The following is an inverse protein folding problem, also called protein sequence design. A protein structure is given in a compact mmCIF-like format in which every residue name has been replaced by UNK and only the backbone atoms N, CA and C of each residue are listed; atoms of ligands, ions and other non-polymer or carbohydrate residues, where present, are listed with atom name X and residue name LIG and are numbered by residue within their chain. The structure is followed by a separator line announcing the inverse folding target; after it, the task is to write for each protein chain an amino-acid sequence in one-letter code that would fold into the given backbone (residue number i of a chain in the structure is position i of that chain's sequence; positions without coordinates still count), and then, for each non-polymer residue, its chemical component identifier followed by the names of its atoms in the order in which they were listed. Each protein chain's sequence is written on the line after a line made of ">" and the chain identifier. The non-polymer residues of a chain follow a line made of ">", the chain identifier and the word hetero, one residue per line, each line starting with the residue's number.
data_IF_749008776685
#
_entry.id   IF_749008776685
#
_cell.length_a   1.000
_cell.length_b   1.000
_cell.length_c   1.000
_cell.angle_alpha   90.00
_cell.angle_beta   90.00
_cell.angle_gamma   90.00
#
_symmetry.space_group_name_H-M   'P 1'
#
loop_
_entity.id
_entity.type
_entity.pdbx_description
1 polymer ?
#
# COMPACT_ATOMS: atom_id res chain seq x y z
N UNK A 1 25.69 6.58 16.23
CA UNK A 1 25.76 5.16 15.44
C UNK A 1 25.36 5.86 14.28
N UNK A 2 26.67 5.76 13.53
CA UNK A 2 26.22 6.35 11.90
C UNK A 2 25.57 5.31 11.18
N UNK A 3 24.24 5.41 10.59
CA UNK A 3 23.71 4.58 10.16
C UNK A 3 24.23 4.50 8.63
N UNK A 4 24.37 3.40 8.39
CA UNK A 4 25.93 2.85 6.92
C UNK A 4 25.02 3.59 5.33
N UNK A 5 25.96 4.28 5.02
CA UNK A 5 26.38 4.15 3.45
C UNK A 5 25.50 4.06 2.28
N UNK A 6 24.72 5.01 1.57
CA UNK A 6 23.79 4.89 0.90
C UNK A 6 23.41 4.09 0.27
N UNK A 7 22.38 3.30 0.51
CA UNK A 7 21.28 2.31 -0.04
C UNK A 7 21.08 3.00 -1.30
N UNK A 8 21.51 2.81 -2.76
CA UNK A 8 20.90 3.25 -3.69
C UNK A 8 19.16 3.46 -3.97
N UNK A 9 18.61 4.50 -3.47
CA UNK A 9 17.61 4.90 -3.78
C UNK A 9 16.70 5.36 -5.04
N UNK A 10 18.15 5.38 -5.99
CA UNK A 10 17.32 6.32 -7.11
C UNK A 10 16.61 5.45 -7.82
N UNK A 11 15.96 4.01 -7.65
CA UNK A 11 15.04 3.63 -8.49
C UNK A 11 13.45 4.48 -7.89
N UNK A 12 13.45 4.79 -6.68
CA UNK A 12 12.31 5.42 -5.87
C UNK A 12 12.15 7.10 -6.91
N UNK A 13 10.44 7.06 -7.25
CA UNK A 13 10.28 8.55 -7.32
C UNK A 13 9.99 9.32 -6.00
N UNK A 14 9.16 8.27 -5.35
CA UNK A 14 8.77 8.34 -3.81
C UNK A 14 9.55 6.89 -3.29
N UNK A 15 10.32 7.26 -1.97
CA UNK A 15 11.44 6.85 -1.12
C UNK A 15 10.53 6.56 0.01
N UNK A 16 10.54 5.41 1.23
CA UNK A 16 9.75 5.49 2.62
C UNK A 16 10.80 6.66 3.25
N UNK A 17 10.47 7.63 4.13
CA UNK A 17 11.07 8.23 4.79
C UNK A 17 11.52 8.23 6.48
N UNK A 18 11.84 7.19 6.86
CA UNK A 18 11.87 6.82 8.57
C UNK A 18 12.16 7.88 9.44
N UNK A 19 12.94 8.89 8.40
CA UNK A 19 13.77 9.79 9.78
C UNK A 19 12.55 10.80 9.67
N UNK A 20 11.92 11.13 8.78
CA UNK A 20 10.96 12.37 8.36
C UNK A 20 9.90 13.26 10.02
N UNK A 21 10.36 13.96 10.26
CA UNK A 21 9.85 14.56 11.97
C UNK A 21 8.49 14.02 11.46
N UNK A 22 7.96 14.07 12.72
CA UNK A 22 6.51 13.57 13.31
C UNK A 22 5.96 12.34 12.95
N UNK A 23 6.66 11.72 12.36
CA UNK A 23 5.92 10.52 11.53
C UNK A 23 6.16 9.48 13.06
N UNK A 24 7.17 9.35 13.82
CA UNK A 24 7.11 8.38 15.05
C UNK A 24 8.06 9.45 15.93
N UNK A 25 8.35 8.65 17.38
CA UNK A 25 8.79 9.30 18.37
C UNK A 25 9.39 8.31 19.39
N UNK A 26 10.85 8.76 20.23
CA UNK A 26 11.00 7.55 20.82
C UNK A 26 10.36 7.62 22.58
N UNK A 27 9.66 6.18 22.90
CA UNK A 27 9.29 5.85 24.06
C UNK A 27 10.02 4.96 25.02
N UNK A 28 9.93 5.39 26.14
CA UNK A 28 10.72 4.70 27.25
C UNK A 28 9.73 3.73 27.91
N UNK A 29 10.24 2.47 28.44
CA UNK A 29 9.42 1.22 28.32
C UNK A 29 10.49 0.01 29.53
N UNK A 30 9.53 -0.70 29.79
CA UNK A 30 10.96 -2.10 30.66
C UNK A 30 10.59 -3.13 29.44
N UNK A 31 11.82 -3.74 29.18
CA UNK A 31 11.52 -5.38 28.57
C UNK A 31 11.26 -6.31 29.13
N UNK A 32 11.21 -7.18 28.97
CA UNK A 32 10.66 -9.02 29.97
C UNK A 32 11.87 -9.05 31.11
N UNK A 33 12.83 -8.24 31.06
CA UNK A 33 13.82 -8.49 32.15
C UNK A 33 13.37 -7.24 33.04
N UNK A 34 12.77 -6.53 33.01
CA UNK A 34 12.61 -5.35 33.70
C UNK A 34 13.89 -4.12 33.96
N UNK A 35 14.32 -4.25 32.91
CA UNK A 35 15.26 -3.10 31.74
C UNK A 35 14.86 -2.11 31.35
N UNK A 36 15.39 -0.78 31.67
CA UNK A 36 15.01 0.06 30.82
C UNK A 36 15.17 0.38 29.40
N UNK A 37 14.28 0.20 28.85
CA UNK A 37 14.61 0.52 27.05
C UNK A 37 14.09 1.37 26.59
N UNK A 38 14.26 2.29 25.32
CA UNK A 38 13.61 2.83 24.56
C UNK A 38 13.38 2.21 23.18
N UNK A 39 12.41 2.55 22.61
CA UNK A 39 11.56 2.24 21.32
C UNK A 39 11.07 3.16 20.59
N UNK A 40 11.59 3.56 19.07
CA UNK A 40 10.69 4.31 18.06
C UNK A 40 9.08 3.74 18.54
N UNK A 41 8.18 4.60 18.12
CA UNK A 41 6.54 4.30 17.98
C UNK A 41 6.42 5.26 16.95
N UNK A 42 4.78 4.78 16.16
CA UNK A 42 4.78 5.44 15.04
C UNK A 42 3.38 6.53 15.81
N UNK A 43 3.84 7.42 15.25
CA UNK A 43 2.41 8.37 15.10
C UNK A 43 1.22 8.17 14.61
N UNK A 44 0.15 8.55 15.20
CA UNK A 44 -0.95 8.38 14.44
C UNK A 44 -2.00 9.65 15.06
N UNK A 45 -2.62 10.43 13.89
CA UNK A 45 -3.35 11.67 14.12
C UNK A 45 -4.64 10.91 12.98
N UNK A 46 -5.81 11.66 13.69
CA UNK A 46 -7.20 11.44 12.61
C UNK A 46 -6.87 12.48 11.10
N UNK A 47 -7.33 12.26 10.15
CA UNK A 47 -7.53 13.05 9.04
C UNK A 47 -8.89 12.78 8.63
N UNK A 48 -9.33 14.18 8.67
CA UNK A 48 -11.18 14.31 8.29
C UNK A 48 -10.85 14.38 6.66
N UNK A 49 -11.81 13.75 5.84
CA UNK A 49 -11.77 13.87 4.63
C UNK A 49 -13.11 14.32 4.06
N UNK A 50 -13.29 15.39 3.20
CA UNK A 50 -14.56 15.74 2.49
C UNK A 50 -14.38 15.83 1.46
N UNK A 51 -15.70 15.26 0.72
CA UNK A 51 -15.60 15.81 -0.78
C UNK A 51 -16.89 16.49 -1.02
N UNK A 52 -16.43 17.95 -1.34
CA UNK A 52 -17.16 19.39 -1.76
C UNK A 52 -17.09 19.49 -0.13
N UNK A 53 -18.93 19.73 0.30
CA UNK A 53 -19.60 20.02 1.34
C UNK A 53 -19.61 18.86 2.41
N UNK A 54 -19.45 17.10 1.95
CA UNK A 54 -19.99 16.17 2.59
C UNK A 54 -18.52 15.64 3.53
N UNK A 55 -18.35 15.57 4.33
CA UNK A 55 -17.51 14.75 5.41
C UNK A 55 -18.19 13.40 4.92
N UNK A 56 -17.16 12.59 4.67
CA UNK A 56 -17.36 11.34 4.32
C UNK A 56 -16.52 10.37 4.91
N UNK A 57 -15.19 10.89 5.92
CA UNK A 57 -14.77 9.77 6.95
C UNK A 57 -13.73 10.78 7.78
N UNK A 58 -13.52 10.00 8.97
CA UNK A 58 -12.02 10.39 9.24
C UNK A 58 -11.38 9.15 9.41
N UNK A 59 -9.99 9.08 9.04
CA UNK A 59 -9.13 7.85 9.20
C UNK A 59 -8.21 8.06 10.10
N UNK A 60 -7.70 7.30 10.81
CA UNK A 60 -6.02 7.47 11.14
C UNK A 60 -5.02 7.13 10.67
N UNK A 61 -4.09 8.15 10.88
CA UNK A 61 -2.83 7.84 9.58
C UNK A 61 -1.97 8.02 10.22
N UNK A 62 -0.40 8.22 9.49
CA UNK A 62 0.67 8.73 10.14
C UNK A 62 0.48 10.44 9.97
N UNK A 63 -0.09 10.66 8.56
CA UNK A 63 0.00 12.34 9.03
C UNK A 63 0.99 12.71 7.54
N UNK A 64 1.47 11.79 6.97
CA UNK A 64 1.76 11.90 5.74
C UNK A 64 0.98 11.94 4.20
N UNK A 65 1.41 12.43 3.24
CA UNK A 65 0.27 12.74 1.77
C UNK A 65 -1.42 12.44 2.37
N UNK A 66 -1.81 13.45 2.71
CA UNK A 66 -2.97 13.65 3.06
C UNK A 66 -3.87 13.71 1.83
N UNK A 67 -3.27 14.60 0.90
CA UNK A 67 -3.97 14.78 -0.68
C UNK A 67 -3.68 13.63 -1.27
N UNK A 68 -2.88 12.81 -1.37
CA UNK A 68 -3.01 11.19 -1.83
C UNK A 68 -3.97 10.64 -1.06
N UNK A 69 -3.65 9.87 0.37
CA UNK A 69 -4.38 9.45 1.15
C UNK A 69 -6.00 9.92 0.58
N UNK A 70 -6.67 10.96 0.54
CA UNK A 70 -8.26 11.72 0.68
C UNK A 70 -8.00 11.06 -0.98
N UNK A 71 -7.13 11.12 -2.22
CA UNK A 71 -8.13 11.36 -3.64
C UNK A 71 -8.10 9.55 -3.83
N UNK A 72 -6.81 9.17 -2.95
CA UNK A 72 -6.89 7.57 -3.39
C UNK A 72 -7.91 6.69 -2.42
N UNK A 73 -8.34 7.57 -1.86
CA UNK A 73 -9.59 6.82 -0.42
C UNK A 73 -10.97 7.19 -1.60
N UNK A 74 -10.87 8.16 -1.85
CA UNK A 74 -12.11 8.75 -2.76
C UNK A 74 -12.65 7.72 -4.29
N UNK A 75 -11.64 8.00 -4.72
CA UNK A 75 -11.59 7.24 -5.74
C UNK A 75 -11.48 5.30 -5.41
N UNK A 76 -11.13 4.92 -4.32
CA UNK A 76 -11.32 3.53 -4.45
C UNK A 76 -12.46 3.22 -3.67
N UNK A 77 -13.17 4.00 -3.36
CA UNK A 77 -14.21 3.86 -2.97
C UNK A 77 -15.46 4.40 -3.54
N UNK A 78 -15.09 4.19 -4.77
CA UNK A 78 -15.64 4.80 -6.43
C UNK A 78 -16.70 6.37 -5.80
N UNK A 79 -16.31 7.32 -5.27
CA UNK A 79 -16.43 8.45 -4.98
C UNK A 79 -16.07 9.41 -6.01
N UNK A 80 -14.79 9.31 -6.41
CA UNK A 80 -14.32 10.13 -7.95
C UNK A 80 -14.53 9.26 -9.04
N UNK A 81 -15.28 9.64 -9.73
CA UNK A 81 -15.04 8.69 -11.60
C UNK A 81 -13.52 9.26 -11.60
N UNK A 82 -13.79 8.29 -12.93
CA UNK A 82 -12.92 8.74 -14.06
C UNK A 82 -12.84 10.27 -14.77
N UNK A 83 -14.03 10.51 -15.07
CA UNK A 83 -14.47 11.68 -15.86
C UNK A 83 -14.08 13.04 -15.03
N UNK A 84 -14.35 12.42 -13.21
CA UNK A 84 -14.06 13.95 -12.52
C UNK A 84 -12.88 14.74 -12.51
N UNK A 85 -13.13 15.90 -12.48
CA UNK A 85 -12.25 16.69 -12.26
C UNK A 85 -11.97 17.81 -11.13
N UNK A 86 -11.47 16.97 -10.52
CA UNK A 86 -10.57 17.86 -9.34
C UNK A 86 -10.23 19.25 -9.52
N UNK A 87 -11.15 19.99 -9.00
CA UNK A 87 -10.63 21.29 -9.16
C UNK A 87 -9.84 22.15 -8.13
N UNK A 88 -10.03 21.94 -6.54
CA UNK A 88 -9.28 21.82 -5.37
C UNK A 88 -9.15 21.49 -4.71
N UNK A 89 -7.48 21.51 -4.01
CA UNK A 89 -7.50 20.10 -2.71
C UNK A 89 -6.88 21.25 -1.53
N UNK A 90 -8.01 21.33 -0.61
CA UNK A 90 -7.96 22.09 0.36
C UNK A 90 -7.44 21.12 1.81
N UNK A 91 -6.20 21.46 2.09
CA UNK A 91 -5.42 21.17 3.14
C UNK A 91 -5.72 21.85 4.44
N UNK A 92 -5.83 22.17 5.50
CA UNK A 92 -5.61 22.41 7.03
C UNK A 92 -5.14 21.20 7.92
N UNK A 93 -3.59 21.90 8.46
CA UNK A 93 -2.90 20.85 8.88
C UNK A 93 -3.40 21.26 10.84
N UNK A 94 -4.24 22.36 10.87
CA UNK A 94 -4.30 22.78 12.21
C UNK A 94 -5.51 21.72 13.08
N UNK A 95 -6.68 21.82 12.15
CA UNK A 95 -7.76 20.86 12.34
C UNK A 95 -7.46 19.40 11.20
N UNK A 96 -6.71 18.96 11.22
CA UNK A 96 -6.40 17.73 10.41
C UNK A 96 -7.82 17.58 9.53
N UNK A 97 -8.07 18.02 8.08
CA UNK A 97 -8.56 18.22 7.65
C UNK A 97 -8.41 18.57 6.15
N UNK A 98 -8.83 17.66 4.95
CA UNK A 98 -8.74 17.94 3.91
C UNK A 98 -9.69 17.90 3.61
N UNK A 99 -10.49 19.13 2.16
CA UNK A 99 -11.26 19.22 1.23
C UNK A 99 -10.99 18.59 -0.20
N UNK A 100 -11.93 17.95 -0.89
CA UNK A 100 -11.63 17.58 -2.33
C UNK A 100 -12.80 18.48 -3.09
N UNK A 101 -12.65 19.37 -3.68
CA UNK A 101 -13.34 19.71 -4.80
C UNK A 101 -13.48 19.35 -6.26
N UNK A 102 -14.56 19.06 -6.58
CA UNK A 102 -15.15 18.45 -7.74
C UNK A 102 -15.66 19.65 -8.85
N UNK A 103 -15.61 19.40 -10.20
CA UNK A 103 -16.34 20.75 -10.73
C UNK A 103 -17.91 20.11 -10.55
N UNK A 104 -18.59 19.20 -10.76
CA UNK A 104 -19.55 18.75 -10.25
C UNK A 104 -19.98 18.43 -8.99
N UNK A 105 -21.02 18.05 -8.38
CA UNK A 105 -22.15 17.22 -7.17
C UNK A 105 -21.77 16.49 -7.67
N UNK A 106 -21.19 15.18 -6.57
CA UNK A 106 -21.41 14.09 -6.54
C UNK A 106 -22.41 13.23 -5.63
N UNK A 107 -23.50 12.37 -6.33
CA UNK A 107 -24.89 12.13 -6.02
C UNK A 107 -24.75 10.96 -4.52
N UNK A 108 -23.20 11.55 -3.74
CA UNK A 108 -22.79 10.34 -2.37
C UNK A 108 -23.66 10.57 -1.37
N UNK A 109 -24.56 11.85 -1.47
CA UNK A 109 -25.56 11.31 0.00
C UNK A 109 -26.77 10.43 0.05
N UNK A 110 -26.95 9.99 -1.24
CA UNK A 110 -28.09 9.06 -1.52
C UNK A 110 -26.86 7.22 -1.56
N UNK A 111 -25.61 7.77 -1.67
CA UNK A 111 -24.67 6.20 -1.59
C UNK A 111 -24.58 6.33 0.20
N UNK A 112 -24.44 6.94 0.96
CA UNK A 112 -23.83 6.92 2.23
C UNK A 112 -25.19 6.33 2.84
N UNK A 113 -26.12 6.82 2.17
CA UNK A 113 -27.51 5.87 3.49
C UNK A 113 -27.44 4.17 2.96
N UNK A 114 -26.67 3.82 2.56
CA UNK A 114 -26.49 2.35 2.18
C UNK A 114 -25.71 1.68 3.14
N UNK A 115 -25.75 0.31 4.09
CA UNK A 115 -25.36 0.42 5.44
C UNK A 115 -24.17 -0.24 5.19
N UNK A 116 -22.92 0.44 5.72
CA UNK A 116 -20.92 -0.53 5.31
C UNK A 116 -21.41 -1.47 6.35
N UNK A 117 -20.49 -2.48 5.72
CA UNK A 117 -19.81 -3.65 6.11
C UNK A 117 -18.43 -3.18 6.49
N UNK A 118 -17.46 -3.45 7.14
CA UNK A 118 -16.27 -3.13 7.39
C UNK A 118 -15.45 -4.86 7.94
N UNK A 119 -14.24 -4.71 7.32
CA UNK A 119 -13.49 -5.96 7.57
C UNK A 119 -12.88 -5.27 9.34
N UNK A 120 -12.98 -5.14 10.23
CA UNK A 120 -12.37 -4.79 11.40
C UNK A 120 -10.97 -3.65 11.88
N UNK A 121 -11.09 -2.77 10.19
CA UNK A 121 -10.02 -1.71 10.60
C UNK A 121 -10.16 -0.78 9.19
N UNK A 122 -11.24 -1.00 8.58
CA UNK A 122 -11.65 -0.03 7.67
C UNK A 122 -12.70 0.70 7.90
N UNK A 123 -12.66 2.19 8.48
CA UNK A 123 -13.89 3.02 8.82
C UNK A 123 -14.54 3.33 7.29
N UNK A 124 -15.91 3.32 7.39
CA UNK A 124 -16.66 3.07 6.10
C UNK A 124 -16.35 3.16 4.82
N UNK A 125 -15.98 1.68 4.33
CA UNK A 125 -15.46 1.20 3.53
C UNK A 125 -17.69 0.69 2.91
N UNK A 126 -18.05 1.29 1.53
CA UNK A 126 -19.13 1.02 1.57
C UNK A 126 -19.20 0.13 0.24
N UNK A 127 -19.20 -0.94 1.42
CA UNK A 127 -18.94 -2.35 0.37
C UNK A 127 -19.70 -2.73 -1.21
N UNK A 128 -20.51 -2.65 -0.59
CA UNK A 128 -21.98 -2.40 -2.07
C UNK A 128 -21.38 -1.48 -3.31
N UNK A 129 -21.11 -0.46 -2.85
CA UNK A 129 -20.30 0.24 -4.14
C UNK A 129 -19.11 -0.03 -4.39
N UNK A 130 -18.26 -0.46 -4.14
CA UNK A 130 -17.09 -1.30 -4.48
C UNK A 130 -17.26 -2.50 -5.37
N UNK A 131 -18.24 -3.14 -5.24
CA UNK A 131 -18.60 -4.38 -5.76
C UNK A 131 -19.32 -3.92 -6.64
N UNK A 132 -20.58 -3.34 -6.93
CA UNK A 132 -20.85 -2.23 -8.66
C UNK A 132 -20.02 -2.33 -9.30
N UNK A 133 -18.60 -1.58 -9.14
CA UNK A 133 -18.21 -0.93 -9.44
C UNK A 133 -16.91 -1.83 -10.14
N UNK A 134 -16.68 -3.10 -9.23
CA UNK A 134 -16.17 -4.50 -10.37
C UNK A 134 -16.53 -5.05 -11.09
N UNK A 135 -18.29 -4.68 -11.40
CA UNK A 135 -18.82 -5.72 -12.21
C UNK A 135 -18.61 -5.02 -13.72
N UNK A 136 -17.95 -5.87 -14.60
CA UNK A 136 -17.41 -5.65 -16.09
C UNK A 136 -16.10 -4.91 -15.59
N UNK A 137 -14.87 -5.08 -14.59
CA UNK A 137 -13.69 -4.74 -14.64
C UNK A 137 -12.81 -6.16 -14.82
N UNK A 138 -12.01 -6.13 -16.33
CA UNK A 138 -11.30 -6.93 -16.96
C UNK A 138 -9.84 -6.62 -16.57
N UNK A 139 -9.26 -6.91 -15.77
CA UNK A 139 -7.82 -6.62 -15.83
C UNK A 139 -6.60 -7.31 -17.00
N UNK A 140 -6.04 -6.28 -17.47
CA UNK A 140 -5.21 -6.70 -18.87
C UNK A 140 -3.98 -7.45 -18.21
N UNK A 141 -3.89 -8.64 -19.41
CA UNK A 141 -3.25 -10.20 -19.13
C UNK A 141 -1.49 -9.33 -19.25
N UNK A 142 -1.20 -8.63 -18.05
CA UNK A 142 0.44 -8.22 -17.78
C UNK A 142 1.11 -9.77 -17.39
N UNK A 143 2.25 -9.72 -18.08
CA UNK A 143 2.98 -10.92 -17.77
C UNK A 143 3.75 -10.63 -16.36
N UNK A 144 4.36 -11.44 -15.54
CA UNK A 144 4.81 -11.60 -14.48
C UNK A 144 6.16 -12.82 -14.44
N UNK A 145 7.15 -11.92 -13.57
CA UNK A 145 8.00 -12.91 -13.90
C UNK A 145 8.70 -13.21 -12.67
N UNK A 146 9.28 -14.54 -12.26
CA UNK A 146 9.63 -14.62 -10.86
C UNK A 146 10.84 -14.56 -10.77
N UNK A 147 11.87 -13.60 -11.99
CA UNK A 147 12.82 -13.03 -11.17
C UNK A 147 12.45 -11.41 -11.14
N UNK A 148 11.93 -11.06 -11.46
CA UNK A 148 11.18 -9.59 -10.66
C UNK A 148 10.80 -9.49 -9.49
N UNK A 149 9.79 -10.52 -9.11
CA UNK A 149 9.36 -11.07 -7.55
C UNK A 149 10.52 -11.12 -6.62
N UNK A 150 11.75 -11.72 -7.14
CA UNK A 150 12.96 -11.98 -6.35
C UNK A 150 13.04 -10.68 -6.49
N UNK A 151 13.72 -9.74 -7.02
CA UNK A 151 14.21 -8.38 -6.92
C UNK A 151 13.59 -7.81 -6.25
N UNK A 152 12.23 -7.26 -6.56
CA UNK A 152 11.39 -6.32 -5.65
C UNK A 152 11.12 -7.42 -4.16
N UNK A 153 11.18 -8.13 -3.71
CA UNK A 153 11.03 -9.01 -2.39
C UNK A 153 12.39 -8.48 -1.61
N UNK A 154 13.58 -8.27 -2.50
CA UNK A 154 14.95 -8.20 -2.06
C UNK A 154 15.55 -6.92 -1.76
N UNK A 155 14.98 -5.77 -3.31
CA UNK A 155 14.64 -4.53 -2.69
C UNK A 155 13.85 -4.05 -1.59
N UNK A 156 12.99 -4.24 -1.77
CA UNK A 156 11.68 -3.63 -0.58
C UNK A 156 12.08 -4.18 1.06
N UNK A 157 12.32 -5.19 0.75
CA UNK A 157 12.91 -5.70 2.44
C UNK A 157 14.12 -5.25 2.75
N UNK A 158 14.86 -4.71 2.14
CA UNK A 158 15.67 -3.70 2.55
C UNK A 158 16.34 -2.11 2.94
N UNK A 159 14.80 -1.97 1.94
CA UNK A 159 14.43 -0.57 2.06
C UNK A 159 14.40 0.42 3.40
N UNK A 160 14.88 1.36 4.13
CA UNK A 160 14.86 1.74 5.61
C UNK A 160 13.31 2.37 5.40
N UNK A 161 12.58 2.01 6.60
CA UNK A 161 11.32 2.25 6.41
C UNK A 161 10.70 2.21 7.34
N UNK A 162 9.78 3.06 8.04
CA UNK A 162 8.89 2.78 9.32
C UNK A 162 8.37 1.61 9.87
N UNK A 163 8.39 0.75 8.56
CA UNK A 163 8.40 -1.01 9.02
C UNK A 163 9.17 -1.56 9.46
N UNK A 164 10.34 -0.79 8.95
CA UNK A 164 11.65 -1.59 9.64
C UNK A 164 11.89 -1.09 11.04
N UNK A 165 11.83 0.03 11.47
CA UNK A 165 12.10 0.74 12.35
C UNK A 165 11.30 0.57 13.93
N UNK A 166 9.66 0.40 13.29
CA UNK A 166 8.94 0.58 14.74
C UNK A 166 8.05 -0.63 14.56
N UNK A 167 7.99 -1.41 13.39
CA UNK A 167 7.15 -2.63 13.40
C UNK A 167 5.80 -2.78 13.35
N UNK A 168 5.22 -1.43 13.74
CA UNK A 168 3.26 -1.28 14.02
C UNK A 168 3.12 -0.37 12.79
N UNK A 169 3.85 -0.78 11.39
CA UNK A 169 2.55 -0.01 10.04
C UNK A 169 3.06 -1.42 8.99
N UNK A 170 2.29 -0.81 8.15
CA UNK A 170 1.74 -1.25 6.41
C UNK A 170 3.05 -0.47 5.71
N UNK A 171 3.52 -1.13 4.92
CA UNK A 171 3.93 -0.35 4.03
C UNK A 171 2.98 -0.88 2.15
N UNK A 172 3.08 0.13 1.23
CA UNK A 172 2.48 -0.49 0.03
C UNK A 172 3.47 0.33 -1.39
N UNK A 173 3.99 -0.41 -2.27
CA UNK A 173 5.15 -0.40 -3.04
C UNK A 173 4.12 -0.34 -4.32
N UNK A 174 3.85 0.27 -5.08
CA UNK A 174 3.65 0.34 -6.58
C UNK A 174 5.27 0.08 -7.58
N UNK A 175 4.98 -0.80 -8.23
CA UNK A 175 6.03 -1.62 -9.24
C UNK A 175 6.01 -1.72 -9.95
N UNK A 176 7.45 -1.72 -11.48
CA UNK A 176 7.19 -1.82 -12.69
C UNK A 176 8.44 -2.70 -13.01
N UNK A 177 8.07 -3.77 -13.45
CA UNK A 177 8.65 -4.88 -13.87
C UNK A 177 9.68 -5.69 -12.02
N UNK A 178 11.11 -5.16 -12.21
CA UNK A 178 11.81 -5.44 -11.22
C UNK A 178 12.15 -4.35 -10.50
N UNK A 179 11.68 -3.01 -10.31
CA UNK A 179 11.87 -1.67 -9.86
C UNK A 179 10.72 -1.01 -8.79
N UNK A 180 10.62 -0.63 -8.14
CA UNK A 180 10.23 -0.15 -6.82
C UNK A 180 10.43 0.75 -7.20
N UNK A 181 8.63 2.03 -7.33
CA UNK A 181 8.49 3.30 -7.88
C UNK A 181 7.91 4.09 -7.19
N UNK A 182 7.28 3.58 -6.22
CA UNK A 182 6.53 4.97 -5.28
C UNK A 182 6.44 3.68 -3.63
N UNK A 183 6.69 4.35 -2.69
CA UNK A 183 6.78 3.44 -1.69
C UNK A 183 6.02 4.32 -0.74
N UNK A 184 4.69 3.98 -0.07
CA UNK A 184 3.89 4.77 0.58
C UNK A 184 4.02 3.72 1.87
N UNK A 185 3.71 4.03 3.40
CA UNK A 185 3.53 3.70 4.83
C UNK A 185 2.30 3.84 5.42
N UNK A 186 1.78 3.89 5.95
CA UNK A 186 0.49 4.02 6.65
C UNK A 186 0.17 2.81 8.10
N UNK A 187 -0.33 3.20 9.09
CA UNK A 187 -0.88 2.42 10.34
C UNK A 187 -1.60 1.62 9.64
N UNK A 188 -2.85 2.28 9.03
CA UNK A 188 -3.62 0.92 7.96
C UNK A 188 -3.51 0.37 6.69
N UNK A 189 -3.30 -0.39 6.45
CA UNK A 189 -3.30 -0.91 5.38
C UNK A 189 -3.88 -0.43 3.72
N UNK A 190 -4.58 -0.21 4.00
CA UNK A 190 -5.81 0.28 3.17
C UNK A 190 -5.39 1.86 2.97
N UNK A 191 -4.80 2.54 3.98
CA UNK A 191 -4.71 3.83 3.61
C UNK A 191 -3.40 3.98 3.27
N UNK A 192 -2.39 3.01 3.03
CA UNK A 192 -0.55 2.64 2.34
C UNK A 192 -1.89 2.64 0.72
N UNK A 193 -2.48 1.35 0.88
CA UNK A 193 -2.94 1.68 -0.87
C UNK A 193 -3.63 2.63 -1.62
N UNK A 194 -4.72 3.31 -1.02
CA UNK A 194 -5.26 4.84 -1.01
C UNK A 194 -4.36 5.46 -1.44
N UNK A 195 -2.83 6.24 -0.46
CA UNK A 195 -1.82 6.60 -1.13
C UNK A 195 -1.70 6.51 -2.00
N UNK A 196 -1.45 5.36 -2.72
CA UNK A 196 -0.46 5.02 -3.82
C UNK A 196 -1.43 4.99 -5.00
N UNK A 197 -3.17 4.87 -4.95
CA UNK A 197 -4.02 5.56 -5.63
C UNK A 197 -3.97 6.40 -5.77
N UNK A 198 -4.27 7.56 -4.75
CA UNK A 198 -4.02 9.14 -5.16
C UNK A 198 -2.74 9.54 -5.64
N UNK A 199 -1.67 8.83 -5.32
CA UNK A 199 -0.73 9.28 -6.41
C UNK A 199 -0.37 8.66 -7.85
N UNK A 200 -0.73 7.88 -7.94
CA UNK A 200 -1.37 7.59 -9.35
C UNK A 200 -2.57 8.32 -10.10
N UNK A 201 -3.18 8.67 -9.26
CA UNK A 201 -4.16 9.92 -9.55
C UNK A 201 -3.37 11.06 -10.55
N UNK A 202 -2.98 11.74 -9.25
CA UNK A 202 -2.33 12.71 -9.45
C UNK A 202 -1.40 12.90 -10.60
N UNK A 203 -0.36 12.32 -10.70
CA UNK A 203 0.23 11.68 -11.66
C UNK A 203 -0.13 11.34 -13.01
N UNK A 204 -0.98 11.30 -13.17
CA UNK A 204 -2.02 10.45 -14.22
C UNK A 204 -1.21 8.78 -14.79
N UNK A 205 -0.40 8.09 -13.71
CA UNK A 205 0.18 7.03 -14.52
C UNK A 205 -0.98 5.86 -14.68
N UNK A 206 -0.46 5.08 -15.72
CA UNK A 206 -0.83 3.90 -16.46
C UNK A 206 -0.99 2.67 -15.66
N UNK A 207 -2.23 1.86 -15.32
CA UNK A 207 -1.64 0.69 -14.25
C UNK A 207 -1.16 -0.30 -14.61
N UNK A 208 -1.81 -0.87 -16.36
CA UNK A 208 -1.93 -2.23 -16.93
C UNK A 208 -0.13 -2.48 -16.94
N UNK A 209 0.54 -2.32 -16.74
CA UNK A 209 2.13 -2.62 -16.70
C UNK A 209 2.74 -2.44 -15.35
N UNK A 210 2.14 -2.79 -14.02
CA UNK A 210 2.57 -2.13 -12.62
C UNK A 210 1.81 -3.41 -11.66
N UNK A 211 2.75 -3.55 -10.90
CA UNK A 211 2.44 -4.64 -9.63
C UNK A 211 2.83 -4.00 -8.16
N UNK A 212 1.69 -4.29 -7.78
CA UNK A 212 1.32 -3.74 -6.03
C UNK A 212 1.83 -4.23 -5.37
N UNK A 213 2.80 -3.88 -4.71
CA UNK A 213 3.43 -5.09 -3.83
C UNK A 213 3.31 -4.32 -2.29
N UNK A 214 2.63 -5.18 -1.19
CA UNK A 214 2.14 -4.51 -0.10
C UNK A 214 2.28 -5.78 0.96
N UNK A 215 3.10 -5.34 2.26
CA UNK A 215 2.90 -6.43 3.67
C UNK A 215 1.97 -6.53 4.51
N UNK A 216 0.82 -6.04 3.62
CA UNK A 216 -1.36 -6.41 4.01
C UNK A 216 -1.44 -7.54 4.04
N UNK A 217 -2.27 -7.97 4.36
CA UNK A 217 -3.26 -8.80 4.36
C UNK A 217 -4.12 -8.85 3.04
N UNK A 218 -3.90 -9.74 2.16
CA UNK A 218 -4.66 -10.26 0.77
C UNK A 218 -6.23 -10.34 0.90
N UNK A 219 -7.19 -9.58 1.67
CA UNK A 219 -8.37 -9.47 2.10
C UNK A 219 -9.45 -8.95 0.51
N UNK A 220 -10.34 -9.81 0.59
CA UNK A 220 -11.39 -8.94 -0.69
C UNK A 220 -11.11 -7.52 -1.08
N UNK A 221 -11.14 -6.52 0.41
CA UNK A 221 -10.70 -4.98 0.04
C UNK A 221 -9.91 -4.77 -0.60
N UNK A 222 -8.42 -5.27 -0.36
CA UNK A 222 -7.47 -4.98 -0.74
C UNK A 222 -7.62 -5.47 -2.62
N UNK A 223 -7.71 -6.82 -2.41
CA UNK A 223 -8.12 -6.79 -3.95
C UNK A 223 -9.30 -5.97 -4.76
N UNK A 224 -9.98 -5.74 -4.50
CA UNK A 224 -11.20 -4.89 -4.78
C UNK A 224 -10.14 -3.29 -4.88
N UNK A 225 -9.70 -2.79 -4.15
CA UNK A 225 -8.59 -1.67 -4.41
C UNK A 225 -7.90 -1.83 -5.56
N UNK A 226 -7.31 -2.77 -5.70
CA UNK A 226 -6.39 -2.80 -6.78
C UNK A 226 -6.54 -3.05 -7.97
N UNK A 227 -7.77 -4.15 -8.05
CA UNK A 227 -8.29 -4.14 -9.07
C UNK A 227 -9.03 -2.82 -9.58
N UNK A 228 -9.74 -2.06 -8.96
CA UNK A 228 -10.06 -0.35 -9.35
C UNK A 228 -9.15 0.57 -9.87
N UNK A 229 -7.88 0.19 -9.06
CA UNK A 229 -6.74 1.17 -9.97
C UNK A 229 -6.01 0.48 -10.65
N UNK A 230 -6.28 -0.74 -11.49
CA UNK A 230 -6.58 -1.01 -12.77
C UNK A 230 -5.26 -1.96 -13.07
N UNK A 231 -5.03 -2.37 -11.66
CA UNK A 231 -3.30 -2.93 -11.64
C UNK A 231 -3.67 -4.67 -11.85
N UNK A 232 -2.44 -5.35 -12.52
CA UNK A 232 -2.95 -6.42 -13.32
C UNK A 232 -2.44 -7.27 -11.74
N UNK A 233 -1.36 -7.05 -11.05
CA UNK A 233 -1.19 -7.90 -10.19
C UNK A 233 -0.92 -7.24 -8.76
N UNK A 234 -1.37 -8.47 -7.85
CA UNK A 234 -1.32 -8.05 -6.64
C UNK A 234 -0.31 -8.87 -5.34
N UNK A 235 0.97 -8.65 -5.27
CA UNK A 235 1.83 -9.32 -3.93
C UNK A 235 2.05 -8.76 -2.65
N UNK A 236 2.14 -9.78 -1.91
CA UNK A 236 1.72 -9.72 -0.39
C UNK A 236 3.22 -10.62 -0.14
N UNK A 237 3.73 -10.25 0.86
CA UNK A 237 4.44 -11.04 2.54
C UNK A 237 3.60 -11.73 3.20
N UNK A 238 1.89 -11.78 3.50
CA UNK A 238 1.16 -11.81 4.39
C UNK A 238 -0.11 -12.81 3.42
N UNK A 239 -0.71 -13.29 4.26
CA UNK A 239 -1.70 -14.56 3.76
C UNK A 239 -2.87 -13.75 3.02
N UNK A 240 -3.56 -14.71 2.48
CA UNK A 240 -5.54 -14.48 2.02
C UNK A 240 -6.05 -14.55 2.48
N UNK A 241 -7.60 -14.34 2.27
CA UNK A 241 -8.63 -14.70 2.53
C UNK A 241 -9.21 -15.46 1.37
N UNK A 242 -10.51 -15.99 1.98
CA UNK A 242 -10.96 -16.95 0.68
C UNK A 242 -11.67 -15.99 -0.33
N UNK A 243 -12.18 -15.33 0.22
CA UNK A 243 -12.70 -14.58 -0.34
C UNK A 243 -12.44 -13.30 -1.54
N UNK A 244 -11.14 -13.06 -0.97
CA UNK A 244 -10.03 -12.38 -1.89
C UNK A 244 -9.47 -13.31 -2.67
N UNK A 245 -9.55 -14.12 -2.76
CA UNK A 245 -9.09 -15.25 -3.55
C UNK A 245 -10.38 -15.49 -5.03
N UNK A 246 -11.27 -15.25 -4.19
CA UNK A 246 -12.40 -16.19 -5.73
C UNK A 246 -12.58 -14.28 -6.47
N UNK A 247 -12.75 -12.94 -5.56
CA UNK A 247 -12.51 -11.99 -6.41
C UNK A 247 -11.36 -11.50 -7.34
N UNK A 248 -10.38 -12.39 -7.04
CA UNK A 248 -8.96 -12.03 -7.83
C UNK A 248 -9.30 -12.84 -9.08
N UNK A 249 -9.83 -14.50 -8.57
CA UNK A 249 -9.94 -14.82 -10.15
C UNK A 249 -11.08 -14.72 -10.97
N UNK A 250 -12.26 -14.07 -10.45
CA UNK A 250 -12.91 -13.39 -11.20
C UNK A 250 -12.82 -12.05 -12.06
N UNK A 251 -12.16 -11.47 -11.70
CA UNK A 251 -11.30 -9.80 -11.90
C UNK A 251 -10.37 -10.62 -13.08
N UNK A 252 -9.96 -11.41 -12.57
CA UNK A 252 -8.62 -12.16 -13.75
C UNK A 252 -7.25 -11.37 -12.93
N UNK A 253 -6.86 -10.69 -11.63
CA UNK A 253 -6.08 -10.31 -10.97
C UNK A 253 -5.27 -11.77 -10.42
N UNK A 254 -3.82 -11.30 -11.19
CA UNK A 254 -2.48 -12.36 -10.66
C UNK A 254 -2.66 -11.29 -8.87
N UNK A 255 -2.83 -12.39 -8.30
CA UNK A 255 -2.77 -12.93 -6.72
C UNK A 255 -1.63 -13.92 -5.91
N UNK A 256 -0.60 -13.11 -5.75
CA UNK A 256 0.20 -13.67 -4.52
C UNK A 256 0.98 -13.42 -3.23
N UNK A 257 0.66 -14.54 -2.30
CA UNK A 257 1.35 -14.24 -1.34
C UNK A 257 1.80 -15.06 -0.44
N UNK A 258 2.69 -14.85 1.09
CA UNK A 258 3.59 -15.42 1.93
C UNK A 258 4.90 -15.09 0.70
N UNK A 259 4.97 -14.19 -0.07
CA UNK A 259 6.25 -13.71 -0.63
C UNK A 259 7.32 -13.91 0.71
N UNK A 260 8.72 -14.67 0.63
CA UNK A 260 9.31 -14.09 1.89
C UNK A 260 10.87 -15.11 0.68
N UNK A 261 11.87 -14.10 0.46
CA UNK A 261 12.66 -14.02 -0.20
C UNK A 261 12.01 -15.09 -1.91
N UNK A 262 12.28 -15.94 -1.93
CA UNK A 262 12.13 -16.86 -2.89
C UNK A 262 11.06 -17.93 -3.44
N UNK A 263 10.50 -17.99 -2.09
CA UNK A 263 9.45 -18.45 -2.05
C UNK A 263 8.13 -17.56 -1.75
N UNK A 264 6.80 -18.43 -2.56
CA UNK A 264 5.24 -17.53 -2.07
C UNK A 264 3.91 -19.01 -2.78
N UNK A 265 3.48 -17.99 -2.74
CA UNK A 265 1.78 -18.76 -3.68
C UNK A 265 1.14 -18.38 -4.35
N UNK A 266 0.88 -18.44 -5.61
CA UNK A 266 0.18 -17.84 -6.35
C UNK A 266 -1.06 -18.56 -6.30
N UNK A 267 -2.35 -17.84 -6.45
CA UNK A 267 -3.78 -18.67 -6.41
C UNK A 267 -4.45 -18.05 -7.28
N UNK A 268 -3.91 -16.84 -7.93
CA UNK A 268 -4.91 -16.57 -9.13
C UNK A 268 -3.75 -16.08 -9.83
N UNK A 269 -4.19 -16.36 -11.89
CA UNK A 269 -3.15 -15.98 -12.36
C UNK A 269 -2.09 -16.23 -12.71
N UNK A 270 -2.07 -18.10 -11.88
CA UNK A 270 -0.53 -18.39 -12.36
C UNK A 270 -0.56 -18.59 -13.94
N UNK A 271 -1.16 -18.31 -14.87
CA UNK A 271 -0.93 -18.65 -16.64
C UNK A 271 -0.19 -17.45 -16.59
N UNK A 272 -0.16 -16.55 -15.75
CA UNK A 272 0.78 -15.04 -16.96
C UNK A 272 1.92 -15.23 -15.96
N UNK A 273 2.27 -16.05 -14.85
CA UNK A 273 3.72 -16.08 -14.09
C UNK A 273 4.92 -17.11 -15.18
N UNK A 274 5.47 -16.10 -15.39
CA UNK A 274 6.97 -16.75 -16.35
C UNK A 274 7.62 -17.66 -15.29
N UNK A 275 7.97 -18.37 -15.09
CA UNK A 275 9.30 -18.96 -14.04
C UNK A 275 10.72 -18.98 -15.14
N UNK A 276 11.26 -17.93 -14.79
CA UNK A 276 12.67 -17.50 -15.76
C UNK A 276 13.51 -17.57 -14.61
N UNK A 277 13.46 -17.79 -13.35
CA UNK A 277 14.48 -17.64 -12.28
C UNK A 277 14.05 -19.17 -11.42
N UNK A 278 15.42 -19.67 -11.77
CA UNK A 278 15.53 -20.55 -10.14
C UNK A 278 15.42 -20.10 -8.85
N UNK A 279 14.20 -20.82 -8.33
CA UNK A 279 14.08 -20.89 -6.93
C UNK A 279 14.90 -21.36 -5.53
N UNK A 280 15.73 -22.63 -6.39
CA UNK A 280 16.84 -22.51 -5.56
C UNK A 280 18.17 -22.16 -5.54
N UNK A 281 18.69 -21.55 -6.43
CA UNK A 281 19.71 -20.52 -7.08
C UNK A 281 19.64 -19.42 -5.38
N UNK A 282 21.27 -19.77 -5.16
CA UNK A 282 21.67 -18.96 -3.74
C UNK A 282 22.30 -17.78 -4.38
N UNK A 283 21.53 -16.67 -3.54
CA UNK A 283 21.78 -15.15 -3.74
C UNK A 283 23.68 -15.32 -3.85
N UNK A 284 24.07 -14.67 -4.47
CA UNK A 284 25.36 -14.20 -4.77
C UNK A 284 25.83 -13.70 -3.11
N UNK A 285 26.71 -14.47 -2.91
CA UNK A 285 27.72 -14.37 -1.45
C UNK A 285 27.97 -13.25 -0.98
N UNK A 286 28.25 -12.17 -2.14
CA UNK A 286 28.74 -10.68 -1.92
C UNK A 286 28.02 -10.20 -1.08
N UNK A 287 27.34 -10.79 -0.61
CA UNK A 287 25.95 -9.69 0.21
C UNK A 287 25.93 -10.75 1.67
N UNK A 288 26.58 -11.94 1.95
CA UNK A 288 26.38 -12.43 2.97
C UNK A 288 27.83 -11.84 4.05
N UNK A 289 29.14 -11.45 3.42
CA UNK A 289 30.18 -11.08 4.52
C UNK A 289 29.62 -9.72 4.95
N UNK A 290 28.75 -9.08 4.80
CA UNK A 290 28.49 -8.11 5.75
C UNK A 290 27.30 -7.97 7.21
N UNK A 291 26.63 -9.29 6.88
CA UNK A 291 26.33 -9.99 8.46
C UNK A 291 26.65 -10.62 9.29
N UNK A 292 28.41 -10.99 9.11
CA UNK A 292 28.97 -11.47 10.20
C UNK A 292 29.66 -10.44 11.06
N UNK A 293 29.52 -9.10 10.39
CA UNK A 293 30.46 -7.71 11.28
C UNK A 293 29.46 -7.01 12.35
N UNK A 294 28.35 -7.40 12.43
CA UNK A 294 27.26 -7.04 13.50
C UNK A 294 27.14 -7.74 14.17
N UNK A 295 27.72 -8.88 14.66
CA UNK A 295 27.47 -9.75 15.76
C UNK A 295 28.74 -10.64 17.07
N UNK A 296 29.36 -9.32 16.14
CA UNK A 296 30.99 -9.12 17.28
C UNK A 296 31.60 -7.85 17.47
N UNK A 297 30.66 -7.12 18.36
CA UNK A 297 31.15 -6.13 19.31
C UNK A 297 30.01 -5.49 20.08
#
# INVERSE_FOLDING_TARGET
>A
MQLGKNRDLSDYLIAPDPGRARLSREVSGRDHTGAETRVSVVEERPLTIYLNAQEIVTAMTIGDYPDYLALGFLRNQGMLLPDDTVTAIDYDEEIETIVIRTAHKTDFEDKLKKKTRTSGCAVGTVFGDMMEGLEGVSLPAGELRTSWLYALADRINRTPSLYLTTGAIHGTVLCQEDRPLVYMEDVGRHNAVDKVAGWMLSERVTAGDKILYTTGRLTSEMVIKTAMMGIPALVSRSGFTAWGVEIAREVGLTLIGRMRGRRFLCLSGEERLLRDADPRAIPDESHKARRKGAADD
#
